data_IF_193460262159
#
_entry.id   IF_193460262159
#
_cell.length_a   1.000
_cell.length_b   1.000
_cell.length_c   1.000
_cell.angle_alpha   90.00
_cell.angle_beta   90.00
_cell.angle_gamma   90.00
#
_symmetry.space_group_name_H-M   'P 1'
#
loop_
_entity.id
_entity.type
_entity.pdbx_description
1 polymer ?
#
# COMPACT_ATOMS: atom_id res chain seq x y z
N UNK A 1 29.42 2.74 -0.31
CA UNK A 1 28.49 3.64 -1.04
C UNK A 1 27.10 3.91 -0.12
N UNK A 2 27.00 5.59 -0.05
CA UNK A 2 25.51 6.24 0.85
C UNK A 2 24.41 5.87 -0.09
N UNK A 3 23.70 5.04 -0.28
CA UNK A 3 22.32 4.23 -0.94
C UNK A 3 21.15 5.84 -0.48
N UNK A 4 21.29 6.82 -1.31
CA UNK A 4 20.22 8.07 -1.07
C UNK A 4 18.55 6.98 -1.35
N UNK A 5 18.34 7.20 -0.40
CA UNK A 5 16.68 6.37 -0.36
C UNK A 5 15.47 7.39 -0.76
N UNK A 6 14.95 6.93 -1.87
CA UNK A 6 13.77 7.35 -2.28
C UNK A 6 12.77 7.68 -1.28
N UNK A 7 11.51 8.77 -0.87
CA UNK A 7 10.77 8.55 -0.26
C UNK A 7 9.50 7.69 -0.74
N UNK A 8 9.76 7.06 -1.67
CA UNK A 8 8.76 5.92 -2.06
C UNK A 8 9.30 4.56 -1.14
N UNK A 9 10.99 4.20 -1.41
CA UNK A 9 11.65 3.19 -0.81
C UNK A 9 11.60 3.15 0.63
N UNK A 10 11.71 4.42 1.39
CA UNK A 10 11.61 4.66 2.40
C UNK A 10 10.29 3.96 3.00
N UNK A 11 9.31 4.63 2.47
CA UNK A 11 7.74 4.65 2.78
C UNK A 11 7.55 2.51 2.70
N UNK A 12 8.42 2.08 1.26
CA UNK A 12 8.10 0.96 1.09
C UNK A 12 8.45 -0.31 2.33
N UNK A 13 10.03 0.50 2.88
CA UNK A 13 10.69 -0.41 3.88
C UNK A 13 9.91 -0.37 5.47
N UNK A 14 9.34 0.48 6.02
CA UNK A 14 7.93 1.15 6.51
C UNK A 14 7.08 0.14 6.71
N UNK A 15 6.69 -0.10 5.24
CA UNK A 15 5.47 -0.76 5.20
C UNK A 15 6.18 -2.53 5.20
N UNK A 16 7.21 -3.05 4.80
CA UNK A 16 7.72 -4.57 4.62
C UNK A 16 7.71 -4.79 3.61
N UNK A 17 7.25 -4.28 2.38
CA UNK A 17 7.11 -4.69 1.37
C UNK A 17 8.28 -4.60 0.03
N UNK A 18 8.87 -5.81 -0.22
CA UNK A 18 9.80 -5.58 -1.58
C UNK A 18 9.56 -5.76 -2.68
N UNK A 19 10.23 -4.64 -3.07
CA UNK A 19 9.43 -4.69 -4.68
C UNK A 19 10.10 -5.95 -5.80
N UNK A 20 10.69 -6.78 -5.49
CA UNK A 20 11.68 -7.46 -6.02
C UNK A 20 11.17 -8.89 -5.99
N UNK A 21 10.36 -9.19 -5.05
CA UNK A 21 9.33 -10.61 -5.41
C UNK A 21 8.04 -10.28 -5.38
N UNK A 22 7.59 -10.34 -6.93
CA UNK A 22 6.45 -10.88 -7.11
C UNK A 22 5.46 -11.46 -6.42
N UNK A 23 4.95 -9.97 -5.78
CA UNK A 23 3.57 -9.65 -5.36
C UNK A 23 2.67 -9.91 -6.41
N UNK A 24 2.72 -11.00 -7.35
CA UNK A 24 1.70 -11.26 -8.34
C UNK A 24 1.86 -12.82 -8.50
N UNK A 25 2.62 -13.54 -8.70
CA UNK A 25 3.03 -14.75 -8.96
C UNK A 25 2.83 -15.60 -8.21
N UNK A 26 2.29 -16.16 -6.56
CA UNK A 26 1.75 -16.85 -6.11
C UNK A 26 0.10 -17.22 -6.18
N UNK A 27 -0.59 -16.05 -6.61
CA UNK A 27 -2.37 -16.40 -6.33
C UNK A 27 -2.63 -16.36 -7.70
N UNK A 28 -3.36 -17.32 -8.72
CA UNK A 28 -4.19 -16.51 -9.47
C UNK A 28 -5.19 -16.36 -9.44
N UNK A 29 -5.35 -14.92 -9.22
CA UNK A 29 -6.40 -14.01 -8.35
C UNK A 29 -7.68 -14.46 -8.60
N UNK A 30 -8.57 -15.03 -8.37
CA UNK A 30 -10.14 -14.66 -8.39
C UNK A 30 -10.33 -13.54 -7.69
N UNK A 31 -11.22 -13.08 -8.25
CA UNK A 31 -12.05 -11.57 -7.80
C UNK A 31 -11.85 -11.41 -6.34
N UNK A 32 -12.30 -12.42 -5.69
CA UNK A 32 -12.67 -12.34 -4.10
C UNK A 32 -11.16 -12.33 -3.44
N UNK A 33 -9.85 -12.66 -3.82
CA UNK A 33 -8.78 -12.57 -3.22
C UNK A 33 -8.10 -11.74 -3.21
N UNK A 34 -8.52 -10.70 -4.21
CA UNK A 34 -8.32 -9.49 -4.84
C UNK A 34 -8.46 -8.59 -3.49
N UNK A 35 -9.87 -8.33 -3.08
CA UNK A 35 -10.46 -7.59 -2.24
C UNK A 35 -10.15 -8.09 -0.66
N UNK A 36 -9.23 -9.29 -0.12
CA UNK A 36 -8.74 -9.21 0.82
C UNK A 36 -7.57 -8.99 0.98
N UNK A 37 -6.56 -9.11 -0.14
CA UNK A 37 -5.05 -8.44 -0.42
C UNK A 37 -5.57 -7.26 0.06
N UNK A 38 -6.22 -6.55 -0.90
CA UNK A 38 -6.35 -4.62 -0.41
C UNK A 38 -6.16 -4.35 0.98
N UNK A 39 -7.39 -5.09 1.59
CA UNK A 39 -7.61 -4.75 2.87
C UNK A 39 -6.29 -5.27 3.67
N UNK A 40 -5.34 -6.39 3.45
CA UNK A 40 -4.43 -6.58 4.19
C UNK A 40 -3.63 -5.20 4.26
N UNK A 41 -3.21 -5.00 3.11
CA UNK A 41 -2.27 -3.59 2.46
C UNK A 41 -3.27 -2.49 3.50
N UNK A 42 -4.08 -1.99 3.42
CA UNK A 42 -4.49 -0.68 3.74
C UNK A 42 -4.60 -0.88 5.50
N UNK A 43 -4.71 -1.49 6.13
CA UNK A 43 -4.36 -1.81 7.48
C UNK A 43 -2.76 -2.04 7.67
N UNK A 44 -1.65 -2.72 7.00
CA UNK A 44 -0.73 -2.40 7.17
C UNK A 44 -0.24 -1.05 7.03
N UNK A 45 -0.74 -0.06 5.42
CA UNK A 45 -0.99 1.50 5.77
C UNK A 45 -1.11 1.97 6.81
N UNK A 46 -2.04 1.70 7.67
CA UNK A 46 -2.67 2.42 8.90
C UNK A 46 -1.79 2.40 9.60
N UNK A 47 -1.06 0.99 9.90
CA UNK A 47 -0.64 0.25 11.12
C UNK A 47 0.81 1.03 11.17
N UNK A 48 1.54 1.50 9.79
CA UNK A 48 2.76 1.48 9.95
C UNK A 48 2.80 3.47 9.81
N UNK A 49 1.68 3.73 9.25
CA UNK A 49 1.45 5.44 9.68
C UNK A 49 1.30 6.03 11.18
N UNK A 50 0.89 5.15 11.99
CA UNK A 50 0.66 5.07 13.69
C UNK A 50 2.13 4.87 14.05
N UNK A 51 2.84 4.01 13.22
CA UNK A 51 4.17 3.76 13.93
C UNK A 51 5.23 4.72 13.71
N UNK A 52 5.16 5.56 12.30
CA UNK A 52 5.82 5.97 11.82
C UNK A 52 5.44 7.41 11.87
N UNK A 53 5.10 8.41 12.46
CA UNK A 53 4.30 9.71 12.23
C UNK A 53 5.33 10.53 11.66
N UNK A 54 6.12 10.02 11.18
CA UNK A 54 6.96 11.31 10.79
C UNK A 54 7.03 10.78 9.07
N UNK A 55 6.78 9.93 8.98
CA UNK A 55 7.02 9.29 7.57
C UNK A 55 5.87 9.03 6.47
N UNK A 56 4.85 9.36 7.11
CA UNK A 56 3.24 9.31 6.69
C UNK A 56 2.72 9.40 5.39
N UNK A 57 3.24 10.98 4.87
CA UNK A 57 3.29 10.49 3.36
C UNK A 57 3.98 9.80 2.60
N UNK A 58 5.46 9.14 3.09
CA UNK A 58 6.13 8.59 2.41
C UNK A 58 5.50 6.65 2.23
N UNK A 59 4.86 6.19 3.49
CA UNK A 59 4.06 5.23 3.94
C UNK A 59 2.82 5.39 2.71
N UNK A 60 2.07 6.58 2.81
CA UNK A 60 0.83 6.41 1.95
C UNK A 60 1.25 6.76 0.23
N UNK A 61 2.02 7.00 -0.01
CA UNK A 61 2.88 7.00 -1.74
C UNK A 61 3.38 5.82 -2.08
N UNK A 62 4.23 4.81 -1.16
CA UNK A 62 4.17 3.73 -1.20
C UNK A 62 3.13 2.52 -0.62
N UNK A 63 2.28 2.75 -0.15
CA UNK A 63 1.16 2.13 0.05
C UNK A 63 -0.01 1.96 -1.42
N UNK A 64 0.05 3.40 -2.23
CA UNK A 64 -0.47 3.93 -3.37
C UNK A 64 -0.11 3.45 -4.61
N UNK A 65 1.36 2.86 -4.54
CA UNK A 65 1.90 2.78 -5.31
C UNK A 65 1.38 0.82 -5.37
N UNK A 66 1.76 0.20 -4.34
CA UNK A 66 1.75 -1.12 -4.40
C UNK A 66 -0.11 -1.61 -4.77
N UNK A 67 -0.90 -1.15 -3.98
CA UNK A 67 -2.12 -0.85 -4.78
C UNK A 67 -2.55 -0.71 -5.77
N UNK A 68 -2.10 -0.10 -6.31
CA UNK A 68 -1.97 0.46 -8.06
C UNK A 68 -1.46 -0.61 -8.65
N UNK A 69 -0.11 -1.40 -8.42
CA UNK A 69 0.55 -2.61 -9.12
C UNK A 69 -0.64 -3.95 -8.74
N UNK A 70 -1.44 -4.02 -7.71
CA UNK A 70 -2.53 -5.17 -7.29
C UNK A 70 -3.58 -5.00 -8.00
N UNK A 71 -3.91 -3.80 -8.43
CA UNK A 71 -4.83 -2.91 -9.31
C UNK A 71 -4.93 -3.49 -10.68
N UNK A 72 -5.84 -4.48 -11.47
CA UNK A 72 -6.12 -4.99 -13.11
C UNK A 72 -6.49 -3.43 -13.93
N UNK A 73 -7.51 -2.93 -13.28
CA UNK A 73 -7.61 -1.75 -14.18
C UNK A 73 -8.02 -0.57 -13.12
N UNK A 74 -7.80 0.29 -13.94
CA UNK A 74 -8.25 2.23 -13.13
C UNK A 74 -9.76 2.08 -12.53
N UNK A 75 -10.08 0.85 -12.72
CA UNK A 75 -11.83 1.28 -12.42
C UNK A 75 -11.95 0.63 -11.08
N UNK A 76 -11.82 -0.55 -11.03
CA UNK A 76 -10.76 -1.25 -9.69
C UNK A 76 -10.86 -0.54 -8.40
N UNK A 77 -9.26 -0.28 -9.22
CA UNK A 77 -8.96 0.98 -7.82
C UNK A 77 -9.48 2.18 -7.87
N UNK A 78 -10.21 2.40 -8.38
CA UNK A 78 -11.22 3.80 -8.28
C UNK A 78 -12.03 3.62 -7.15
N UNK A 79 -12.99 2.81 -7.56
CA UNK A 79 -14.51 2.16 -7.37
C UNK A 79 -14.16 1.29 -5.58
N UNK A 80 -13.08 0.87 -5.47
CA UNK A 80 -12.63 -0.41 -4.18
C UNK A 80 -11.42 0.22 -3.32
N UNK A 81 -10.57 0.35 -4.01
CA UNK A 81 -9.31 1.00 -3.36
C UNK A 81 -9.15 2.57 -2.89
N UNK A 82 -9.65 3.37 -3.92
CA UNK A 82 -9.54 4.57 -3.56
C UNK A 82 -10.44 5.26 -2.06
N UNK A 83 -11.25 4.11 -2.21
CA UNK A 83 -12.20 4.95 -0.91
C UNK A 83 -11.81 3.53 0.54
N UNK A 84 -11.01 2.86 0.54
CA UNK A 84 -10.50 2.16 1.56
C UNK A 84 -9.31 3.10 1.89
N UNK A 85 -8.23 3.73 0.87
CA UNK A 85 -7.40 4.20 1.47
C UNK A 85 -7.94 5.73 1.94
N UNK A 86 -8.99 6.13 1.22
CA UNK A 86 -9.05 7.63 2.12
C UNK A 86 -9.92 7.27 3.66
N UNK A 87 -10.42 6.07 4.19
CA UNK A 87 -10.67 5.79 5.22
C UNK A 87 -9.63 5.89 5.90
N UNK A 88 -8.44 5.16 5.42
CA UNK A 88 -7.90 4.82 6.07
C UNK A 88 -6.68 6.02 6.81
N UNK A 89 -6.36 6.70 5.57
CA UNK A 89 -5.81 8.49 6.20
C UNK A 89 -7.09 9.29 6.98
N UNK A 90 -8.47 8.97 7.17
CA UNK A 90 -9.20 9.96 8.21
C UNK A 90 -9.07 9.21 9.38
N UNK A 91 -9.02 7.88 9.50
CA UNK A 91 -8.75 7.26 10.78
C UNK A 91 -7.57 7.43 11.43
N UNK A 92 -6.23 7.75 10.47
CA UNK A 92 -4.49 8.45 10.97
C UNK A 92 -5.16 9.63 11.59
N UNK A 93 -5.74 10.67 10.84
CA UNK A 93 -6.08 12.11 10.78
C UNK A 93 -6.57 12.03 12.30
N UNK A 94 -7.75 11.48 12.56
CA UNK A 94 -8.23 11.71 13.44
C UNK A 94 -7.29 11.15 15.37
#
# INVERSE_FOLDING_TARGET
MNHEYTPIEIGMDALGVVLDQNTVNETGVNGCQLTSQVLEINERIEQSMLKYPEIRTEILAAGMKVLLEMSSTLDHFKEVVLPRLDRTVDNVAA
#
